data_IF_690514193419
#
_entry.id   IF_690514193419
#
_cell.length_a   1.000
_cell.length_b   1.000
_cell.length_c   1.000
_cell.angle_alpha   90.00
_cell.angle_beta   90.00
_cell.angle_gamma   90.00
#
_symmetry.space_group_name_H-M   'P 1'
#
loop_
_entity.id
_entity.type
_entity.pdbx_description
1 polymer ?
#
# COMPACT_ATOMS: atom_id res chain seq x y z
N UNK A 1 18.51 12.38 2.58
CA UNK A 1 17.39 12.64 3.85
C UNK A 1 15.94 11.98 3.58
N UNK A 2 16.13 10.65 4.29
CA UNK A 2 14.64 9.98 3.54
C UNK A 2 13.24 10.42 3.32
N UNK A 3 12.21 9.72 2.94
CA UNK A 3 11.13 10.39 2.35
C UNK A 3 10.32 10.48 4.09
N UNK A 4 10.12 9.85 4.95
CA UNK A 4 9.58 9.15 5.83
C UNK A 4 8.69 10.70 6.34
N UNK A 5 9.78 11.05 6.80
CA UNK A 5 9.61 12.59 7.67
C UNK A 5 8.29 13.71 6.96
N UNK A 6 8.10 13.31 5.42
CA UNK A 6 7.08 14.33 4.83
C UNK A 6 6.13 12.83 4.84
N UNK A 7 6.02 11.61 4.51
CA UNK A 7 4.60 10.97 4.76
C UNK A 7 4.48 11.44 6.69
N UNK A 8 5.00 11.78 7.16
CA UNK A 8 4.88 11.93 9.20
C UNK A 8 3.58 12.94 9.00
N UNK A 9 4.07 13.92 8.09
CA UNK A 9 2.86 14.78 7.80
C UNK A 9 1.36 14.72 8.08
N UNK A 10 1.40 13.06 6.81
CA UNK A 10 -0.06 12.89 7.09
C UNK A 10 -0.68 12.47 8.41
N UNK A 11 -0.07 12.13 9.21
CA UNK A 11 -0.24 11.45 10.32
C UNK A 11 -0.94 12.75 11.60
N UNK A 12 -0.82 13.71 10.98
CA UNK A 12 -1.07 14.77 11.93
C UNK A 12 -2.25 14.87 11.64
N UNK A 13 -3.26 14.46 10.33
CA UNK A 13 -4.53 14.46 10.25
C UNK A 13 -5.31 13.80 11.06
N UNK A 14 -5.75 14.32 11.87
CA UNK A 14 -7.14 13.17 12.63
C UNK A 14 -7.73 12.38 11.85
N UNK A 15 -7.20 10.87 12.27
CA UNK A 15 -7.96 9.55 11.68
C UNK A 15 -7.00 9.22 11.50
N UNK A 16 -6.10 9.94 10.73
CA UNK A 16 -4.77 8.72 9.47
C UNK A 16 -3.83 7.38 10.03
N UNK A 17 -4.32 5.98 9.58
CA UNK A 17 -3.61 5.40 10.23
C UNK A 17 -1.90 5.14 10.04
N UNK A 18 -2.01 5.41 8.70
CA UNK A 18 -0.86 5.73 8.59
C UNK A 18 -0.88 6.25 6.46
N UNK A 19 0.28 6.27 6.02
CA UNK A 19 0.31 6.38 4.69
C UNK A 19 2.23 5.88 4.19
N UNK A 20 1.90 5.25 2.28
CA UNK A 20 2.87 4.52 1.76
C UNK A 20 3.04 5.48 0.41
N UNK A 21 3.93 5.13 -0.32
CA UNK A 21 4.46 5.16 -1.75
C UNK A 21 4.81 4.62 -2.63
N UNK A 22 4.54 4.05 -3.56
CA UNK A 22 4.31 3.08 -4.45
C UNK A 22 4.50 3.74 -6.14
N UNK A 23 5.50 3.57 -6.68
CA UNK A 23 5.77 3.61 -8.10
C UNK A 23 4.85 3.08 -9.26
N UNK A 24 5.04 3.32 -10.63
CA UNK A 24 4.20 2.77 -11.31
C UNK A 24 4.36 1.60 -12.19
N UNK A 25 5.54 0.66 -11.35
CA UNK A 25 5.52 -0.73 -11.33
C UNK A 25 5.19 -1.11 -9.94
N UNK A 26 4.53 -1.05 -9.50
CA UNK A 26 4.08 -1.09 -7.62
C UNK A 26 5.46 -1.57 -6.76
N UNK A 27 6.47 -1.19 -6.79
CA UNK A 27 7.37 -0.48 -5.94
C UNK A 27 7.10 0.10 -4.95
N UNK A 28 7.35 -0.47 -3.86
CA UNK A 28 7.59 0.29 -2.05
C UNK A 28 8.90 1.50 -2.37
N UNK A 29 8.27 2.91 -1.94
CA UNK A 29 9.36 3.72 -2.35
C UNK A 29 9.59 4.44 -1.00
N UNK A 30 8.29 5.02 -0.04
CA UNK A 30 8.68 5.67 1.37
C UNK A 30 7.32 4.82 1.80
N UNK A 31 7.43 4.42 3.25
CA UNK A 31 6.36 3.87 3.87
C UNK A 31 6.25 4.74 5.23
N UNK A 32 5.42 4.70 5.98
CA UNK A 32 4.91 5.87 7.19
C UNK A 32 3.70 4.59 7.93
N UNK A 33 4.03 3.55 8.46
CA UNK A 33 2.60 2.84 8.61
C UNK A 33 3.20 2.54 10.28
N UNK A 34 2.29 2.24 10.76
CA UNK A 34 1.83 1.46 12.52
C UNK A 34 2.85 0.01 12.21
N UNK A 35 3.53 -0.52 13.24
CA UNK A 35 4.10 -1.67 13.02
C UNK A 35 3.23 -2.76 12.84
N UNK A 36 1.70 -2.59 12.80
CA UNK A 36 1.29 -3.64 12.47
C UNK A 36 1.14 -4.05 11.33
N UNK A 37 1.92 -3.58 10.55
CA UNK A 37 1.55 -3.68 8.75
C UNK A 37 2.91 -3.79 8.25
N UNK A 38 3.41 -5.18 8.20
CA UNK A 38 4.38 -5.74 7.57
C UNK A 38 4.55 -5.51 6.00
N UNK A 39 6.25 -5.07 6.12
CA UNK A 39 6.71 -4.55 4.32
C UNK A 39 5.97 -5.78 3.45
N UNK A 40 6.23 -6.98 3.44
CA UNK A 40 5.83 -7.87 2.71
C UNK A 40 4.00 -7.54 2.21
N UNK A 41 3.56 -7.13 3.17
CA UNK A 41 1.64 -6.90 2.70
C UNK A 41 1.73 -5.95 2.09
N UNK A 42 2.37 -4.73 1.94
CA UNK A 42 2.70 -3.54 1.53
C UNK A 42 3.58 -3.75 0.28
N UNK A 43 4.09 -4.84 0.05
CA UNK A 43 4.70 -5.45 -1.13
C UNK A 43 3.70 -6.16 -2.26
N UNK A 44 3.11 -6.71 -1.37
CA UNK A 44 2.02 -7.15 -2.25
C UNK A 44 0.94 -6.40 -2.39
N UNK A 45 0.83 -5.39 -2.09
CA UNK A 45 -0.22 -4.49 -2.09
C UNK A 45 0.10 -3.56 -3.45
N UNK A 46 1.15 -2.87 -3.31
CA UNK A 46 1.89 -2.30 -4.54
C UNK A 46 1.88 -2.51 -6.06
N UNK A 47 2.20 -3.55 -6.49
CA UNK A 47 1.90 -3.98 -7.97
C UNK A 47 0.50 -4.12 -8.17
N UNK A 48 -0.94 -4.29 -7.12
CA UNK A 48 -2.41 -4.58 -7.60
C UNK A 48 -2.68 -2.64 -7.80
N UNK A 49 -2.23 -1.81 -7.11
CA UNK A 49 -2.35 -0.47 -7.14
C UNK A 49 -2.15 -0.16 -8.52
N UNK A 50 -0.79 -0.54 -8.62
CA UNK A 50 -0.04 -0.06 -10.08
C UNK A 50 -1.12 -0.56 -11.24
N UNK A 51 -1.57 -1.72 -11.15
CA UNK A 51 -2.85 -2.41 -12.21
C UNK A 51 -4.10 -1.77 -12.21
N UNK A 52 -4.67 -0.95 -11.20
CA UNK A 52 -5.64 -0.34 -10.75
C UNK A 52 -5.46 1.01 -11.54
N UNK A 53 -4.43 1.55 -10.94
CA UNK A 53 -3.91 2.78 -11.77
C UNK A 53 -4.44 2.67 -13.52
N UNK A 54 -3.18 1.69 -14.32
CA UNK A 54 -3.49 1.41 -15.71
C UNK A 54 -4.71 1.37 -15.77
N UNK A 55 -5.71 0.51 -15.22
CA UNK A 55 -6.70 -0.03 -15.77
C UNK A 55 -7.96 0.89 -15.24
N UNK A 56 -7.78 2.09 -14.55
CA UNK A 56 -8.15 3.35 -14.94
C UNK A 56 -8.26 4.43 -15.42
N UNK A 57 -6.98 4.37 -15.91
CA UNK A 57 -6.62 5.39 -16.68
C UNK A 57 -6.48 4.67 -18.30
N UNK A 58 -6.75 3.31 -18.41
CA UNK A 58 -7.09 2.66 -19.54
C UNK A 58 -8.86 3.62 -20.00
N UNK A 59 -9.50 3.87 -19.49
CA UNK A 59 -10.79 4.72 -19.17
C UNK A 59 -10.79 5.95 -19.74
N UNK A 60 -9.49 6.44 -20.02
CA UNK A 60 -9.23 7.62 -20.57
C UNK A 60 -8.94 8.73 -19.66
N UNK A 61 -9.55 8.71 -18.50
CA UNK A 61 -9.45 9.77 -17.47
C UNK A 61 -8.54 9.49 -16.19
N UNK A 62 -7.73 10.21 -15.91
CA UNK A 62 -6.26 10.18 -15.39
C UNK A 62 -6.81 10.59 -13.90
N UNK A 63 -5.89 9.08 -13.49
CA UNK A 63 -6.79 8.93 -11.78
C UNK A 63 -6.09 9.95 -11.00
N UNK A 64 -6.92 11.07 -10.61
CA UNK A 64 -6.66 11.83 -9.27
C UNK A 64 -6.61 11.77 -8.40
N UNK A 65 -7.99 11.47 -8.01
CA UNK A 65 -7.98 10.65 -6.69
C UNK A 65 -9.26 9.34 -6.77
N UNK A 66 -8.65 8.42 -5.83
CA UNK A 66 -9.83 7.50 -5.74
C UNK A 66 -9.92 6.60 -4.52
N UNK A 67 -10.78 6.23 -3.81
CA UNK A 67 -11.10 6.23 -2.67
C UNK A 67 -11.63 4.59 -2.75
N UNK A 68 -11.15 3.59 -2.19
CA UNK A 68 -11.38 2.06 -2.15
C UNK A 68 -11.55 2.13 -0.58
N UNK A 69 -13.11 1.77 -0.34
CA UNK A 69 -13.77 1.51 1.17
C UNK A 69 -13.58 -0.52 1.63
N UNK A 70 -13.33 -0.40 2.62
CA UNK A 70 -13.05 -1.90 3.45
C UNK A 70 -13.04 -1.90 4.57
N UNK A 71 -14.49 -2.46 4.90
CA UNK A 71 -15.61 -2.14 6.18
C UNK A 71 -15.30 -0.81 7.13
N UNK A 72 -15.11 -0.50 7.81
CA UNK A 72 -14.54 0.36 8.05
C UNK A 72 -13.28 1.45 7.90
N UNK A 73 -12.73 1.13 7.20
CA UNK A 73 -11.35 1.78 6.41
C UNK A 73 -11.47 1.73 5.55
N UNK A 74 -10.70 3.23 4.68
CA UNK A 74 -11.01 3.20 3.36
C UNK A 74 -9.56 3.61 3.31
N UNK A 75 -9.05 3.32 1.60
CA UNK A 75 -7.75 3.65 1.49
C UNK A 75 -8.27 4.67 0.40
N UNK A 76 -7.27 5.71 0.75
CA UNK A 76 -7.79 6.61 -0.64
C UNK A 76 -6.12 6.64 -1.43
N UNK A 77 -6.20 6.96 -2.48
CA UNK A 77 -5.35 6.50 -3.86
C UNK A 77 -5.02 8.43 -4.35
N UNK A 78 -3.80 8.63 -4.56
CA UNK A 78 -3.89 9.59 -5.34
C UNK A 78 -2.42 9.65 -6.18
N UNK A 79 -2.69 9.65 -7.35
CA UNK A 79 -2.02 9.47 -8.85
C UNK A 79 -0.93 10.84 -8.97
N UNK A 80 0.05 11.17 -9.05
CA UNK A 80 1.09 12.11 -9.54
C UNK A 80 1.84 11.54 -10.41
N UNK A 81 2.08 11.88 -11.47
CA UNK A 81 2.85 11.56 -12.82
C UNK A 81 3.32 9.83 -12.72
N UNK A 82 4.60 9.31 -12.03
CA UNK A 82 5.16 8.47 -11.79
C UNK A 82 4.77 7.37 -10.35
N UNK A 83 4.04 8.10 -9.40
CA UNK A 83 4.45 8.15 -7.87
C UNK A 83 2.46 8.09 -7.54
N UNK A 84 2.26 6.80 -6.42
CA UNK A 84 0.70 6.38 -6.25
C UNK A 84 1.21 6.95 -4.94
N UNK A 85 0.58 7.82 -4.26
CA UNK A 85 0.56 8.08 -2.92
C UNK A 85 -1.21 7.37 -2.32
N UNK A 86 -0.48 6.33 -0.98
CA UNK A 86 -1.81 5.56 -0.74
C UNK A 86 -1.59 6.31 1.04
N UNK A 87 -3.09 6.56 0.87
CA UNK A 87 -3.01 6.96 2.61
C UNK A 87 -4.33 6.17 3.29
N UNK A 88 -4.06 5.70 4.33
CA UNK A 88 -5.08 4.60 5.27
C UNK A 88 -5.43 5.30 6.24
N UNK A 89 -7.20 5.83 6.19
CA UNK A 89 -7.85 6.11 7.22
C UNK A 89 -9.14 5.46 7.72
N UNK A 90 -10.09 5.54 8.32
CA UNK A 90 -11.47 4.98 9.01
C UNK A 90 -12.04 6.31 7.68
N UNK A 91 -13.32 5.29 7.17
CA UNK A 91 -14.14 5.91 6.64
C UNK A 91 -14.70 7.43 7.01
N UNK A 92 -14.85 7.55 8.54
CA UNK A 92 -15.22 9.31 8.93
C UNK A 92 -14.33 10.09 9.09
N UNK A 93 -13.10 9.65 8.06
CA UNK A 93 -11.68 11.22 8.53
C UNK A 93 -12.62 12.38 7.38
N UNK A 94 -12.05 13.49 7.90
CA UNK A 94 -11.59 14.54 7.56
C UNK A 94 -11.19 14.50 5.91
N UNK A 95 -12.15 13.99 4.59
CA UNK A 95 -11.86 14.18 3.28
C UNK A 95 -11.24 15.43 3.18
N UNK A 96 -11.61 16.56 3.53
CA UNK A 96 -11.50 18.04 2.56
C UNK A 96 -9.66 18.07 3.41
N UNK A 97 -9.41 17.84 4.93
CA UNK A 97 -8.13 17.78 5.13
C UNK A 97 -7.25 16.75 4.78
N UNK A 98 -7.69 15.97 4.43
CA UNK A 98 -6.45 14.53 3.86
C UNK A 98 -6.47 14.93 2.01
N UNK A 99 -7.27 15.64 1.97
CA UNK A 99 -7.06 15.74 0.09
C UNK A 99 -5.59 17.04 0.33
N UNK A 100 -6.28 18.02 1.14
CA UNK A 100 -5.39 19.06 1.09
C UNK A 100 -3.66 18.34 1.07
N UNK A 101 -3.80 17.71 2.43
CA UNK A 101 -2.30 16.89 3.08
C UNK A 101 -1.43 15.73 2.25
N UNK A 102 -2.28 15.14 1.33
CA UNK A 102 -2.19 14.28 0.29
C UNK A 102 -1.15 14.94 -1.36
N UNK A 103 -2.20 16.21 -1.44
CA UNK A 103 -2.08 17.62 -2.11
C UNK A 103 0.15 18.07 -2.12
N UNK A 104 -0.12 18.80 -0.93
CA UNK A 104 1.48 19.02 -0.42
C UNK A 104 2.27 18.13 -0.01
N UNK A 105 2.12 16.90 0.15
CA UNK A 105 3.09 15.44 0.09
C UNK A 105 3.35 15.19 -1.06
N UNK A 106 2.54 14.99 -2.03
CA UNK A 106 2.47 14.51 -3.52
C UNK A 106 3.41 16.01 -3.91
N UNK A 107 3.60 17.19 -3.33
CA UNK A 107 4.07 18.24 -4.51
C UNK A 107 5.54 18.26 -3.97
N UNK A 108 5.76 17.65 -2.95
CA UNK A 108 7.06 17.93 -2.06
C UNK A 108 7.86 16.35 -2.29
N UNK A 109 6.85 15.29 -3.11
CA UNK A 109 7.30 13.89 -2.84
C UNK A 109 8.82 13.61 -4.07
N UNK A 110 8.45 14.34 -5.18
CA UNK A 110 9.50 14.20 -6.14
C UNK A 110 10.85 14.62 -5.75
N UNK A 111 11.21 15.99 -5.11
CA UNK A 111 12.13 16.39 -4.95
C UNK A 111 12.79 15.20 -3.11
N UNK A 112 12.09 15.21 -2.06
CA UNK A 112 12.26 14.35 -1.36
C UNK A 112 12.88 12.94 -1.71
N UNK A 113 11.85 12.41 -3.11
CA UNK A 113 12.77 11.17 -3.45
C UNK A 113 14.06 11.16 -4.65
N UNK A 114 14.25 12.38 -4.68
CA UNK A 114 15.53 12.87 -6.17
C UNK A 114 16.36 13.02 -4.72
N UNK A 115 15.76 13.81 -3.85
CA UNK A 115 17.06 13.75 -2.42
C UNK A 115 17.58 13.04 -1.70
N UNK A 116 16.59 11.72 -1.93
CA UNK A 116 16.76 10.34 -0.85
C UNK A 116 18.15 9.48 -1.93
N UNK A 117 18.02 9.27 -3.61
CA UNK A 117 18.73 8.92 -4.24
C UNK A 117 20.19 9.59 -4.36
N UNK A 118 20.39 10.74 -4.05
CA UNK A 118 22.00 11.38 -4.29
C UNK A 118 22.37 11.19 -2.81
N UNK A 119 21.84 10.94 -2.09
CA UNK A 119 22.83 10.87 -0.39
C UNK A 119 23.48 9.34 -0.15
N UNK A 120 22.73 8.79 -1.31
CA UNK A 120 23.74 7.21 -1.56
C UNK A 120 25.05 7.25 -2.29
N UNK A 121 25.61 8.41 -2.38
CA UNK A 121 26.91 8.50 -3.77
C UNK A 121 28.15 8.85 -2.58
N UNK A 122 28.17 8.46 -1.32
CA UNK A 122 29.31 8.79 -0.79
C UNK A 122 30.07 7.47 -0.48
N UNK A 123 30.96 7.02 -0.78
CA UNK A 123 31.77 6.13 -0.33
C UNK A 123 31.97 5.57 0.85
N UNK A 124 31.87 5.03 2.44
CA UNK A 124 32.41 4.89 3.46
C UNK A 124 33.86 5.01 2.83
N UNK A 125 34.79 5.75 3.26
CA UNK A 125 35.95 6.02 3.62
C UNK A 125 36.42 5.64 4.89
N UNK A 126 36.14 4.32 5.06
CA UNK A 126 36.51 3.77 6.12
C UNK A 126 37.43 3.76 6.44
N UNK A 127 38.49 4.78 7.34
CA UNK A 127 39.52 4.49 7.66
C UNK A 127 40.00 3.54 8.50
N UNK A 128 40.94 2.57 8.18
CA UNK A 128 41.43 1.40 8.87
C UNK A 128 42.06 2.24 10.22
N UNK A 129 41.32 1.26 11.62
CA UNK A 129 42.02 1.41 12.63
C UNK A 129 43.73 1.14 12.90
N UNK A 130 44.34 1.81 13.07
CA UNK A 130 45.96 1.27 13.24
C UNK A 130 45.19 0.03 14.30
N UNK A 131 46.44 -1.29 14.14
CA UNK A 131 46.64 -2.62 14.64
C UNK A 131 46.65 -2.68 15.72
N UNK A 132 46.30 -3.27 16.50
CA UNK A 132 46.27 -4.37 17.94
C UNK A 132 46.82 -5.81 17.89
N UNK A 133 47.45 -6.11 18.68
CA UNK A 133 48.27 -7.06 18.88
C UNK A 133 47.41 -8.31 18.97
N UNK A 134 47.60 -9.76 18.91
CA UNK A 134 47.26 -10.82 18.80
C UNK A 134 46.85 -11.64 20.22
N UNK A 135 46.23 -11.61 20.67
CA UNK A 135 45.56 -12.07 21.87
C UNK A 135 44.55 -12.90 22.01
N UNK A 136 45.13 -14.27 22.12
CA UNK A 136 44.22 -15.48 23.24
C UNK A 136 42.88 -15.58 22.71
N UNK A 137 43.10 -17.18 21.56
CA UNK A 137 41.48 -17.32 21.60
C UNK A 137 40.96 -18.34 23.40
N UNK A 138 39.78 -18.19 23.40
CA UNK A 138 38.92 -19.33 23.78
C UNK A 138 38.19 -19.67 22.95
N UNK A 139 38.13 -21.32 22.55
CA UNK A 139 37.15 -22.43 21.74
C UNK A 139 35.84 -22.94 22.46
N UNK A 140 35.13 -22.20 21.98
CA UNK A 140 33.55 -22.43 22.69
C UNK A 140 33.05 -23.82 21.72
N UNK A 141 32.83 -24.85 22.62
CA UNK A 141 32.61 -26.44 22.07
C UNK A 141 31.57 -26.15 21.08
N UNK A 142 31.25 -26.89 20.17
CA UNK A 142 30.06 -27.01 19.32
C UNK A 142 28.92 -27.76 19.83
N UNK A 143 27.73 -27.52 19.86
CA UNK A 143 26.61 -28.78 20.19
C UNK A 143 26.85 -29.78 19.09
N UNK A 144 25.86 -31.22 19.67
CA UNK A 144 26.21 -32.43 18.72
C UNK A 144 24.97 -32.12 17.49
N UNK A 145 24.94 -32.53 16.44
CA UNK A 145 24.02 -32.61 15.26
C UNK A 145 22.72 -33.93 16.03
N UNK A 146 21.60 -33.03 16.39
CA UNK A 146 19.86 -34.12 16.08
C UNK A 146 20.12 -35.00 15.13
N UNK A 147 19.91 -35.99 15.35
CA UNK A 147 19.54 -36.76 14.23
C UNK A 147 17.77 -36.35 13.62
N UNK A 148 18.19 -36.26 12.15
CA UNK A 148 17.16 -36.27 10.92
C UNK A 148 16.31 -37.34 11.56
N UNK A 149 14.98 -36.99 11.44
CA UNK A 149 13.58 -37.57 11.61
C UNK A 149 12.42 -37.01 10.29
N UNK A 150 12.33 -37.67 9.84
CA UNK A 150 11.52 -37.23 8.07
C UNK A 150 10.81 -38.43 8.59
N UNK A 151 9.48 -38.17 7.89
CA UNK A 151 8.19 -37.71 7.80
C UNK A 151 7.21 -38.81 8.45
N UNK A 152 5.70 -38.62 9.00
CA UNK A 152 4.91 -39.46 8.96
C UNK A 152 4.13 -39.11 7.24
N UNK A 153 3.03 -39.91 6.91
CA UNK A 153 2.57 -39.59 5.54
C UNK A 153 1.30 -38.92 5.73
N UNK A 154 0.93 -38.05 4.95
CA UNK A 154 -0.35 -37.88 4.86
C UNK A 154 -1.70 -38.55 5.11
N UNK A 155 -2.39 -38.25 6.07
CA UNK A 155 -3.63 -38.70 6.57
C UNK A 155 -4.67 -38.56 4.87
N UNK A 156 -5.32 -38.99 4.45
CA UNK A 156 -5.81 -39.48 3.45
C UNK A 156 -7.07 -38.27 3.29
N UNK A 157 -7.06 -37.91 2.13
CA UNK A 157 -8.31 -37.17 1.54
C UNK A 157 -9.63 -37.59 2.04
N UNK A 158 -10.81 -37.00 2.62
CA UNK A 158 -11.64 -37.46 2.69
C UNK A 158 -12.85 -36.83 1.64
N UNK A 159 -13.14 -37.08 0.45
CA UNK A 159 -14.03 -36.51 -0.60
C UNK A 159 -14.91 -35.54 -0.54
N UNK A 160 -14.44 -34.60 -1.26
CA UNK A 160 -15.32 -33.77 -1.55
C UNK A 160 -16.29 -34.28 -1.61
N UNK A 161 -17.84 -33.06 -1.13
CA UNK A 161 -19.32 -33.23 -0.81
C UNK A 161 -19.60 -32.47 -2.47
N UNK A 162 -20.67 -33.82 -3.28
CA UNK A 162 -21.11 -33.31 -4.43
C UNK A 162 -21.40 -31.52 -4.44
N UNK A 163 -21.62 -30.86 -5.37
CA UNK A 163 -21.57 -29.45 -5.71
C UNK A 163 -23.08 -29.34 -5.49
N UNK A 164 -23.39 -28.78 -4.54
CA UNK A 164 -24.79 -28.27 -4.46
C UNK A 164 -25.80 -27.35 -5.43
N UNK A 165 -26.50 -27.62 -6.10
CA UNK A 165 -27.55 -27.23 -6.74
C UNK A 165 -27.00 -25.98 -6.92
N UNK A 166 -26.99 -25.45 -7.89
CA UNK A 166 -27.08 -23.90 -8.60
C UNK A 166 -27.99 -22.98 -8.08
N UNK A 167 -28.50 -22.38 -7.44
CA UNK A 167 -29.95 -21.26 -7.28
C UNK A 167 -29.89 -20.83 -8.87
N UNK A 168 -31.18 -21.52 -8.95
CA UNK A 168 -32.12 -20.62 -10.29
C UNK A 168 -31.88 -19.27 -10.63
N UNK A 169 -31.37 -18.62 -11.37
CA UNK A 169 -30.76 -17.07 -11.96
C UNK A 169 -32.14 -15.88 -11.30
N UNK A 170 -31.94 -15.40 -10.09
CA UNK A 170 -32.56 -14.34 -9.35
C UNK A 170 -33.04 -13.64 -10.88
N UNK A 171 -35.01 -12.95 -11.58
CA UNK A 171 -34.47 -12.33 -12.23
C UNK A 171 -33.96 -10.94 -12.16
N UNK A 172 -33.45 -10.31 -12.66
CA UNK A 172 -32.65 -8.77 -12.92
C UNK A 172 -34.26 -7.97 -13.16
N UNK A 173 -34.27 -7.31 -12.20
CA UNK A 173 -35.14 -5.81 -12.30
C UNK A 173 -34.75 -5.65 -12.75
N UNK A 174 -34.80 -5.01 -13.69
CA UNK A 174 -34.39 -3.69 -14.39
C UNK A 174 -35.16 -2.54 -13.57
N UNK A 175 -34.77 -2.32 -12.23
CA UNK A 175 -35.00 -0.37 -12.11
C UNK A 175 -34.43 0.47 -12.84
N UNK A 176 -34.98 0.97 -13.52
CA UNK A 176 -34.45 1.96 -14.83
C UNK A 176 -34.78 3.15 -13.55
N UNK A 177 -34.49 3.32 -12.65
CA UNK A 177 -34.66 4.85 -11.65
C UNK A 177 -34.06 6.22 -12.32
N UNK A 178 -34.83 6.80 -13.47
CA UNK A 178 -34.67 8.37 -13.93
C UNK A 178 -34.11 9.21 -12.43
N UNK A 179 -32.61 8.85 -12.44
CA UNK A 179 -32.11 9.83 -11.39
C UNK A 179 -32.67 11.69 -12.24
N UNK A 180 -33.47 12.59 -11.24
CA UNK A 180 -33.75 13.50 -11.95
C UNK A 180 -32.41 14.30 -12.05
N UNK A 181 -31.98 15.19 -13.22
CA UNK A 181 -30.76 15.92 -13.90
C UNK A 181 -31.20 17.42 -13.15
N UNK A 182 -30.26 17.55 -12.07
CA UNK A 182 -30.05 19.33 -11.38
C UNK A 182 -29.19 20.32 -12.52
N UNK A 183 -29.69 21.45 -12.69
CA UNK A 183 -28.65 22.10 -13.85
C UNK A 183 -28.99 23.18 -12.77
N UNK A 184 -27.70 23.73 -11.99
CA UNK A 184 -27.71 25.00 -11.74
C UNK A 184 -28.86 25.31 -10.78
N UNK A 185 -29.09 24.05 -9.76
CA UNK A 185 -29.88 24.43 -8.74
C UNK A 185 -31.48 24.41 -9.44
N UNK A 186 -32.22 24.03 -10.17
CA UNK A 186 -32.91 23.95 -10.51
C UNK A 186 -33.95 22.32 -10.89
N UNK A 187 -34.74 21.68 -11.05
CA UNK A 187 -34.78 20.44 -11.27
C UNK A 187 -35.59 20.32 -12.76
N UNK A 188 -34.69 19.78 -13.31
CA UNK A 188 -35.35 19.72 -14.88
C UNK A 188 -36.76 18.22 -15.16
N UNK A 189 -37.87 18.55 -15.31
CA UNK A 189 -38.60 17.77 -15.53
C UNK A 189 -38.58 17.09 -17.14
N UNK A 190 -38.79 16.40 -17.80
CA UNK A 190 -38.34 15.93 -18.99
C UNK A 190 -40.13 15.27 -19.06
N UNK A 191 -40.40 16.00 -20.13
CA UNK A 191 -42.22 15.88 -20.77
C UNK A 191 -41.93 14.54 -21.22
#
# INVERSE_FOLDING_TARGET
MSAGPLLSTLRDVEGVIGSFVVDLIGQLRARDMPAMFDDSALQEAGPRIARLKEALETQGEQMELVSLAHGPHSLFLRASGELILCVLAPHEVNQPSLRMGSSLVLRRLPEALANARHATTLPPTHRPPPSAPPGLAPTLPLPPPVPSAAPPAPPAVPAAPPPAAAPPPVPVAASAAKRPRFFRGRLIEDD
#
